data_IF_354529528165
#
_entry.id   IF_354529528165
#
_cell.length_a   1.000
_cell.length_b   1.000
_cell.length_c   1.000
_cell.angle_alpha   90.00
_cell.angle_beta   90.00
_cell.angle_gamma   90.00
#
_symmetry.space_group_name_H-M   'P 1'
#
loop_
_entity.id
_entity.type
_entity.pdbx_description
1 polymer ?
#
# COMPACT_ATOMS: atom_id res chain seq x y z
N UNK A 1 -31.76 18.25 -36.27
CA UNK A 1 -31.52 17.60 -35.67
C UNK A 1 -32.09 15.85 -34.55
N UNK A 2 -32.14 15.16 -36.03
CA UNK A 2 -32.99 14.29 -35.55
C UNK A 2 -32.61 12.95 -35.83
N UNK A 3 -31.89 13.29 -37.37
CA UNK A 3 -31.47 11.82 -37.33
C UNK A 3 -30.05 10.51 -37.47
N UNK A 4 -29.12 11.86 -36.85
CA UNK A 4 -27.81 11.32 -36.96
C UNK A 4 -27.95 10.58 -35.09
N UNK A 5 -28.85 10.77 -34.45
CA UNK A 5 -29.36 9.99 -33.43
C UNK A 5 -30.00 8.91 -33.25
N UNK A 6 -30.82 8.67 -34.57
CA UNK A 6 -31.70 7.35 -34.67
C UNK A 6 -30.64 6.12 -35.23
N UNK A 7 -29.01 6.57 -36.23
CA UNK A 7 -28.33 5.89 -36.12
C UNK A 7 -27.35 5.43 -35.59
N UNK A 8 -26.93 6.26 -34.42
CA UNK A 8 -26.11 5.97 -33.46
C UNK A 8 -26.78 4.80 -32.29
N UNK A 9 -28.30 4.98 -32.25
CA UNK A 9 -28.86 3.71 -31.65
C UNK A 9 -29.02 2.32 -32.43
N UNK A 10 -29.33 2.32 -33.58
CA UNK A 10 -29.33 1.33 -34.50
C UNK A 10 -28.23 0.36 -34.45
N UNK A 11 -27.15 1.28 -34.31
CA UNK A 11 -25.85 0.83 -34.25
C UNK A 11 -25.27 0.42 -32.85
N UNK A 12 -26.06 0.89 -31.92
CA UNK A 12 -25.57 -0.30 -30.00
C UNK A 12 -26.85 -0.87 -30.17
N UNK A 13 -28.10 -0.64 -30.42
CA UNK A 13 -28.64 -1.97 -30.56
C UNK A 13 -28.38 -3.29 -31.19
N UNK A 14 -27.60 -3.34 -32.54
CA UNK A 14 -26.74 -4.24 -33.34
C UNK A 14 -25.68 -5.43 -32.44
N UNK A 15 -24.73 -3.84 -31.88
CA UNK A 15 -23.95 -4.47 -31.14
C UNK A 15 -24.28 -5.54 -29.45
N UNK A 16 -25.49 -4.66 -29.27
CA UNK A 16 -26.19 -5.72 -27.84
C UNK A 16 -26.35 -7.09 -28.62
N UNK A 17 -27.19 -7.05 -29.67
CA UNK A 17 -27.81 -8.23 -30.35
C UNK A 17 -26.63 -9.00 -30.25
N UNK A 18 -25.51 -8.93 -30.99
CA UNK A 18 -24.64 -9.68 -31.20
C UNK A 18 -23.55 -10.14 -29.88
N UNK A 19 -23.54 -9.44 -28.65
CA UNK A 19 -23.37 -9.93 -27.26
C UNK A 19 -24.09 -10.82 -26.77
N UNK A 20 -25.38 -10.87 -27.17
CA UNK A 20 -26.47 -11.63 -26.42
C UNK A 20 -26.65 -13.07 -27.40
N UNK A 21 -25.85 -13.22 -28.43
CA UNK A 21 -26.10 -14.20 -29.58
C UNK A 21 -25.28 -15.22 -29.43
N UNK A 22 -23.83 -14.72 -28.91
CA UNK A 22 -22.86 -15.92 -29.11
C UNK A 22 -21.88 -15.98 -27.93
N UNK A 23 -22.48 -15.67 -26.65
CA UNK A 23 -21.68 -15.47 -25.01
C UNK A 23 -21.86 -16.50 -24.68
N UNK A 24 -22.65 -17.42 -25.15
CA UNK A 24 -23.33 -18.76 -24.14
C UNK A 24 -22.41 -20.04 -23.27
N UNK A 25 -20.80 -19.38 -23.52
CA UNK A 25 -19.97 -20.68 -23.65
C UNK A 25 -18.25 -19.44 -22.84
N UNK A 26 -18.60 -19.60 -21.63
CA UNK A 26 -16.99 -18.92 -20.66
C UNK A 26 -17.76 -17.49 -20.18
N UNK A 27 -18.85 -17.20 -19.55
CA UNK A 27 -18.94 -16.16 -18.81
C UNK A 27 -18.55 -16.64 -17.14
N UNK A 28 -19.01 -18.01 -16.90
CA UNK A 28 -18.30 -18.24 -15.45
C UNK A 28 -17.25 -18.24 -15.29
N UNK A 29 -16.60 -18.58 -16.51
CA UNK A 29 -14.78 -18.35 -16.05
C UNK A 29 -14.21 -16.78 -16.39
N UNK A 30 -15.10 -15.88 -16.95
CA UNK A 30 -14.45 -14.58 -17.06
C UNK A 30 -14.86 -13.94 -15.32
N UNK A 31 -16.07 -14.21 -14.82
CA UNK A 31 -16.62 -14.07 -13.14
C UNK A 31 -15.30 -14.58 -12.65
N UNK A 32 -15.00 -15.73 -12.57
CA UNK A 32 -13.96 -16.14 -11.97
C UNK A 32 -12.54 -15.50 -11.35
N UNK A 33 -11.98 -15.15 -13.39
CA UNK A 33 -11.01 -14.47 -13.07
C UNK A 33 -11.08 -13.02 -12.38
N UNK A 34 -12.40 -12.23 -12.77
CA UNK A 34 -12.32 -10.83 -12.30
C UNK A 34 -12.40 -11.27 -10.18
N UNK A 35 -13.40 -11.95 -10.00
CA UNK A 35 -13.26 -12.22 -8.76
C UNK A 35 -11.80 -12.77 -8.10
N UNK A 36 -10.91 -13.19 -8.43
CA UNK A 36 -10.05 -13.41 -8.40
C UNK A 36 -8.61 -12.50 -8.53
N UNK A 37 -8.96 -11.89 -9.36
CA UNK A 37 -8.51 -9.90 -9.56
C UNK A 37 -8.51 -9.22 -8.73
N UNK A 38 -9.86 -9.24 -8.22
CA UNK A 38 -10.78 -8.07 -7.33
C UNK A 38 -10.08 -8.97 -6.12
N UNK A 39 -9.89 -9.86 -5.48
CA UNK A 39 -9.79 -10.43 -4.32
C UNK A 39 -8.34 -10.41 -4.47
N UNK A 40 -7.17 -10.18 -5.26
CA UNK A 40 -5.83 -10.03 -5.33
C UNK A 40 -5.54 -8.50 -5.60
N UNK A 41 -6.54 -7.68 -5.45
CA UNK A 41 -6.44 -6.38 -6.04
C UNK A 41 -6.82 -5.36 -4.12
N UNK A 42 -7.46 -6.55 -2.99
CA UNK A 42 -7.66 -6.24 -2.28
C UNK A 42 -6.57 -6.64 -0.80
N UNK A 43 -5.57 -7.10 -1.62
CA UNK A 43 -5.12 -8.16 -0.75
C UNK A 43 -4.37 -7.46 -0.46
N UNK A 44 -3.30 -6.27 -0.77
CA UNK A 44 -2.36 -5.11 -0.51
C UNK A 44 -2.46 -4.11 0.14
N UNK A 45 -4.10 -3.88 -0.03
CA UNK A 45 -3.90 -2.45 0.99
C UNK A 45 -3.38 -1.80 2.04
N UNK A 46 -2.14 -0.99 2.36
CA UNK A 46 -2.09 -0.77 3.59
C UNK A 46 -0.89 -1.92 3.97
N UNK A 47 -0.51 -2.57 4.00
CA UNK A 47 -0.44 -4.11 4.89
C UNK A 47 1.02 -3.38 4.84
N UNK A 48 1.31 -4.04 6.10
CA UNK A 48 3.01 -4.73 6.35
C UNK A 48 3.64 -6.15 5.22
N UNK A 49 4.31 -5.77 4.64
CA UNK A 49 4.98 -6.76 3.76
C UNK A 49 5.51 -7.62 4.47
N UNK A 50 5.55 -8.99 4.68
CA UNK A 50 6.51 -9.96 5.61
C UNK A 50 8.15 -9.59 5.22
N UNK A 51 8.60 -8.77 3.90
CA UNK A 51 9.80 -9.56 3.20
C UNK A 51 10.23 -7.66 4.14
N UNK A 52 9.41 -6.74 5.00
CA UNK A 52 10.00 -5.53 5.73
C UNK A 52 9.90 -6.28 7.29
N UNK A 53 9.39 -7.14 7.58
CA UNK A 53 9.83 -7.32 9.09
C UNK A 53 10.82 -8.50 9.14
N UNK A 54 11.36 -9.45 7.64
CA UNK A 54 12.50 -9.71 7.39
C UNK A 54 13.66 -9.05 7.32
N UNK A 55 13.60 -8.30 7.30
CA UNK A 55 14.69 -6.78 7.10
C UNK A 55 15.14 -6.67 8.74
N UNK A 56 14.22 -6.54 9.84
CA UNK A 56 14.32 -6.11 10.79
C UNK A 56 15.00 -7.38 11.44
N UNK A 57 14.23 -8.59 11.27
CA UNK A 57 14.83 -9.41 11.92
C UNK A 57 15.13 -11.36 11.45
N UNK A 58 16.60 -10.43 10.83
CA UNK A 58 17.57 -11.25 10.06
C UNK A 58 17.47 -12.90 10.60
N UNK A 59 17.70 -12.89 11.68
CA UNK A 59 18.32 -14.38 12.14
C UNK A 59 17.27 -15.08 12.88
N UNK A 60 15.78 -14.55 13.03
CA UNK A 60 14.54 -15.12 13.22
C UNK A 60 14.20 -16.18 11.65
N UNK A 61 13.47 -17.23 12.11
CA UNK A 61 13.01 -18.43 10.94
C UNK A 61 11.89 -17.38 10.14
N UNK A 62 12.06 -17.69 8.61
CA UNK A 62 11.03 -16.95 7.77
C UNK A 62 9.93 -17.19 8.05
N UNK A 63 9.35 -18.71 8.51
CA UNK A 63 8.16 -18.76 8.94
C UNK A 63 7.48 -18.39 10.18
N UNK A 64 8.73 -17.90 10.93
CA UNK A 64 7.64 -17.23 12.38
C UNK A 64 7.73 -15.80 11.83
N UNK A 65 8.55 -15.23 11.15
CA UNK A 65 8.60 -13.64 10.46
C UNK A 65 7.23 -13.70 10.06
N UNK A 66 7.19 -14.55 8.83
CA UNK A 66 5.33 -14.48 8.04
C UNK A 66 4.28 -14.66 9.09
N UNK A 67 4.59 -15.80 10.08
CA UNK A 67 3.47 -15.75 11.51
C UNK A 67 3.43 -14.11 11.91
N UNK A 68 4.49 -13.37 12.39
CA UNK A 68 4.06 -12.62 12.87
C UNK A 68 3.81 -11.54 12.04
N UNK A 69 4.13 -11.54 10.37
CA UNK A 69 3.38 -10.61 9.76
C UNK A 69 1.66 -10.38 9.90
N UNK A 70 1.71 -11.82 9.44
CA UNK A 70 0.11 -12.07 9.64
C UNK A 70 -0.90 -11.81 10.46
N UNK A 71 -0.20 -11.40 12.08
CA UNK A 71 -0.52 -11.41 13.28
C UNK A 71 -0.84 -10.55 13.32
N UNK A 72 0.29 -9.05 13.11
CA UNK A 72 0.65 -7.71 13.50
C UNK A 72 -0.45 -6.84 12.05
N UNK A 73 -0.82 -7.77 10.65
CA UNK A 73 -1.90 -6.79 10.22
C UNK A 73 -3.11 -7.29 10.43
N UNK A 74 -3.58 -8.07 11.36
CA UNK A 74 -4.62 -7.99 11.79
C UNK A 74 -4.99 -7.25 12.66
N UNK A 75 -4.06 -6.64 13.44
CA UNK A 75 -4.49 -5.67 14.40
C UNK A 75 -5.00 -4.25 14.10
N UNK A 76 -5.76 -3.80 14.74
CA UNK A 76 -6.38 -2.73 14.19
C UNK A 76 -6.19 -0.93 14.66
N UNK A 77 -4.82 -1.64 15.97
CA UNK A 77 -4.61 -0.52 16.55
C UNK A 77 -3.31 -0.22 17.17
N UNK A 78 -2.37 0.67 16.78
CA UNK A 78 -0.62 0.91 17.03
C UNK A 78 -0.39 -0.47 18.09
N UNK A 79 -1.36 -0.11 19.64
CA UNK A 79 -0.98 -0.61 20.98
C UNK A 79 -1.12 -2.00 20.72
N UNK A 80 -1.96 -2.50 19.81
CA UNK A 80 -2.45 -3.67 19.43
C UNK A 80 -0.89 -4.49 18.85
N UNK A 81 -1.05 -4.14 17.64
CA UNK A 81 0.18 -4.08 16.85
C UNK A 81 1.85 -4.33 17.81
N UNK A 82 2.05 -3.32 18.28
CA UNK A 82 2.97 -3.57 19.04
C UNK A 82 3.14 -4.30 20.02
N UNK A 83 2.03 -4.92 21.01
CA UNK A 83 1.88 -5.77 21.76
C UNK A 83 2.63 -7.25 21.24
N UNK A 84 1.55 -7.68 20.05
CA UNK A 84 1.96 -9.03 19.08
C UNK A 84 3.18 -8.59 19.42
N UNK A 85 3.93 -7.58 18.70
CA UNK A 85 5.18 -7.99 18.63
C UNK A 85 6.17 -8.02 19.74
N UNK A 86 6.04 -7.28 20.71
CA UNK A 86 6.46 -7.28 22.44
C UNK A 86 6.65 -8.38 22.65
N UNK A 87 5.32 -9.35 22.52
CA UNK A 87 4.92 -10.84 23.33
C UNK A 87 6.27 -11.90 22.40
N UNK A 88 6.39 -11.25 20.85
CA UNK A 88 6.56 -12.27 19.83
C UNK A 88 8.49 -12.14 19.94
N UNK A 89 8.73 -11.58 19.95
CA UNK A 89 10.34 -11.28 20.25
C UNK A 89 11.07 -11.46 20.96
N UNK A 90 10.74 -11.94 22.20
CA UNK A 90 11.98 -12.83 23.29
C UNK A 90 12.29 -14.15 22.68
N UNK A 91 11.00 -14.65 22.22
CA UNK A 91 10.95 -16.35 21.66
C UNK A 91 11.10 -16.30 20.40
N UNK A 92 11.37 -15.61 19.44
CA UNK A 92 11.32 -16.01 18.48
C UNK A 92 12.54 -14.88 17.43
N UNK A 93 12.93 -13.91 17.78
CA UNK A 93 13.55 -13.00 17.01
C UNK A 93 15.30 -13.50 16.56
N UNK A 94 15.54 -14.66 17.21
CA UNK A 94 16.55 -15.77 16.09
C UNK A 94 16.13 -17.30 16.60
N UNK A 95 16.56 -17.80 15.36
CA UNK A 95 16.31 -19.42 15.64
C UNK A 95 17.39 -19.96 16.31
N UNK A 96 17.19 -20.60 16.69
CA UNK A 96 18.36 -22.14 17.83
C UNK A 96 19.66 -21.83 17.47
N UNK A 97 19.76 -22.52 16.03
CA UNK A 97 20.94 -22.79 15.84
C UNK A 97 21.67 -21.46 15.06
N UNK A 98 21.11 -20.26 14.91
CA UNK A 98 21.71 -19.19 13.99
C UNK A 98 22.73 -18.18 14.92
N UNK A 99 23.94 -18.27 14.82
CA UNK A 99 24.97 -17.73 15.42
C UNK A 99 24.39 -16.13 14.45
N UNK A 100 24.27 -15.19 15.35
CA UNK A 100 24.25 -13.43 14.52
C UNK A 100 25.48 -13.20 14.29
N UNK A 101 25.39 -12.34 13.46
CA UNK A 101 26.46 -11.12 13.16
C UNK A 101 26.57 -10.11 13.81
N UNK A 102 28.04 -10.45 15.14
CA UNK A 102 27.89 -9.02 16.14
C UNK A 102 28.28 -7.48 15.58
N UNK A 103 28.79 -7.64 14.39
CA UNK A 103 28.87 -6.28 13.54
C UNK A 103 27.01 -5.63 13.09
N UNK A 104 26.04 -6.83 13.09
CA UNK A 104 25.20 -6.10 13.29
C UNK A 104 24.12 -5.90 13.97
N UNK A 105 23.58 -4.17 14.21
CA UNK A 105 22.90 -4.00 15.22
C UNK A 105 21.53 -4.56 15.97
N UNK A 106 20.84 -5.49 14.24
CA UNK A 106 19.96 -6.37 14.95
C UNK A 106 20.02 -7.58 15.09
N UNK A 107 21.32 -7.82 15.89
CA UNK A 107 21.87 -9.06 16.48
C UNK A 107 21.86 -8.95 18.22
N UNK A 108 21.41 -7.67 18.26
CA UNK A 108 20.37 -7.72 19.85
C UNK A 108 19.34 -7.49 19.59
N UNK A 109 18.90 -8.15 20.49
CA UNK A 109 17.15 -8.59 20.58
C UNK A 109 16.48 -6.99 20.92
N UNK A 110 17.44 -6.22 22.15
CA UNK A 110 16.48 -5.13 22.38
C UNK A 110 16.52 -3.84 21.19
N UNK A 111 17.75 -3.68 20.07
CA UNK A 111 17.87 -3.00 19.17
C UNK A 111 16.80 -3.39 17.49
N UNK A 112 16.41 -4.71 17.58
CA UNK A 112 16.08 -5.02 16.89
C UNK A 112 14.14 -5.07 17.31
N UNK A 113 13.96 -4.95 18.26
CA UNK A 113 12.49 -5.22 19.14
C UNK A 113 12.34 -3.15 18.76
N UNK A 114 13.12 -2.42 19.32
CA UNK A 114 13.02 -1.39 19.22
C UNK A 114 12.38 -0.71 17.30
N UNK A 115 13.55 -1.16 16.53
CA UNK A 115 13.39 -0.97 14.96
C UNK A 115 11.87 -1.40 14.85
N UNK A 116 11.20 -2.85 15.24
CA UNK A 116 10.10 -3.33 14.88
C UNK A 116 9.08 -2.21 15.58
N UNK A 117 9.02 -1.50 16.89
CA UNK A 117 8.03 -0.84 17.46
C UNK A 117 8.08 0.37 16.56
N UNK A 118 9.27 1.13 16.25
CA UNK A 118 9.17 2.59 15.68
C UNK A 118 9.03 2.12 13.96
N UNK A 119 8.89 1.10 13.59
CA UNK A 119 8.19 1.18 12.14
C UNK A 119 6.99 0.39 12.18
N UNK A 120 6.22 -0.11 13.25
CA UNK A 120 4.50 -0.20 13.58
C UNK A 120 3.94 1.39 13.80
N UNK A 121 4.74 2.52 14.23
CA UNK A 121 4.82 3.77 14.37
C UNK A 121 4.59 4.44 13.35
N UNK A 122 5.83 4.08 12.05
CA UNK A 122 5.71 4.60 10.94
C UNK A 122 5.02 3.66 10.19
N UNK A 123 4.12 3.16 10.08
CA UNK A 123 3.23 2.06 9.22
C UNK A 123 2.21 2.90 9.09
N UNK A 124 1.60 3.46 10.71
CA UNK A 124 0.47 3.90 10.87
C UNK A 124 0.34 5.45 10.71
N UNK A 125 1.44 5.62 10.65
CA UNK A 125 1.47 7.37 10.19
C UNK A 125 1.70 7.17 8.69
N UNK A 126 1.59 6.34 7.98
CA UNK A 126 2.05 6.55 6.81
C UNK A 126 0.59 5.98 5.95
N UNK A 127 -0.29 5.07 6.41
CA UNK A 127 -1.74 5.36 6.74
C UNK A 127 -2.63 6.64 6.51
N UNK A 128 -2.25 7.26 7.74
CA UNK A 128 -2.94 8.93 8.12
C UNK A 128 -2.21 9.42 6.74
N UNK A 129 -1.49 9.86 6.37
CA UNK A 129 -0.36 10.51 5.58
C UNK A 129 -0.97 10.19 4.15
N UNK A 130 -1.14 9.28 3.45
CA UNK A 130 -1.66 9.08 2.42
C UNK A 130 -3.17 9.05 2.64
N UNK A 131 -3.71 8.94 3.41
CA UNK A 131 -5.15 9.22 3.76
C UNK A 131 -5.47 10.62 3.88
N UNK A 132 -4.59 11.54 4.17
CA UNK A 132 -4.84 12.86 4.15
C UNK A 132 -4.71 13.41 2.41
N UNK A 133 -3.30 13.14 2.16
CA UNK A 133 -3.44 13.25 0.71
C UNK A 133 -4.05 12.97 -0.43
N UNK A 134 -5.04 11.84 0.14
CA UNK A 134 -5.93 11.07 -1.37
C UNK A 134 -7.02 12.44 -0.70
N UNK A 135 -7.60 12.64 0.24
CA UNK A 135 -8.23 13.52 1.08
C UNK A 135 -8.13 14.88 0.34
N UNK A 136 -7.22 15.78 0.63
CA UNK A 136 -7.12 16.99 0.47
C UNK A 136 -6.87 16.99 -1.38
N UNK A 137 -6.31 15.97 -2.46
CA UNK A 137 -6.64 16.03 -3.70
C UNK A 137 -7.55 16.41 -3.70
N UNK A 138 -8.43 15.61 -3.39
CA UNK A 138 -10.03 15.81 -3.76
C UNK A 138 -10.71 17.08 -3.42
N UNK A 139 -10.40 17.50 -1.98
CA UNK A 139 -10.83 18.53 -1.20
C UNK A 139 -10.97 19.50 -1.78
N UNK A 140 -9.40 19.87 -2.50
CA UNK A 140 -8.91 21.01 -3.19
C UNK A 140 -9.36 21.24 -4.93
N UNK A 141 -9.91 20.16 -5.40
CA UNK A 141 -10.78 19.78 -7.02
C UNK A 141 -9.18 19.46 -7.45
N UNK A 142 -8.08 18.98 -7.40
CA UNK A 142 -6.56 18.69 -7.79
C UNK A 142 -7.16 17.64 -8.43
N UNK A 143 -7.62 16.54 -8.40
CA UNK A 143 -7.65 15.01 -8.47
C UNK A 143 -9.34 15.14 -8.33
N UNK A 144 -9.70 14.40 -9.40
CA UNK A 144 -11.37 13.52 -9.59
C UNK A 144 -11.25 12.02 -8.39
N UNK A 145 -12.35 11.94 -7.88
CA UNK A 145 -12.55 11.09 -6.92
C UNK A 145 -11.98 9.28 -7.46
N UNK A 146 -11.73 9.25 -8.58
CA UNK A 146 -11.48 8.00 -9.87
C UNK A 146 -10.20 8.27 -9.82
N UNK A 147 -9.52 9.03 -10.43
CA UNK A 147 -8.29 9.56 -10.65
C UNK A 147 -7.76 9.64 -9.03
N UNK A 148 -8.09 9.89 -7.58
CA UNK A 148 -7.60 10.09 -6.69
C UNK A 148 -7.52 8.70 -6.20
N UNK A 149 -8.81 7.68 -6.53
CA UNK A 149 -8.36 6.45 -5.77
C UNK A 149 -7.52 5.40 -6.46
N UNK A 150 -7.27 5.57 -7.83
CA UNK A 150 -6.45 5.15 -8.98
C UNK A 150 -4.69 5.51 -8.12
N UNK A 151 -4.65 6.98 -7.66
CA UNK A 151 -3.17 7.18 -7.28
C UNK A 151 -2.97 6.48 -6.27
N UNK A 152 -3.89 6.39 -5.19
CA UNK A 152 -4.07 5.77 -3.92
C UNK A 152 -3.90 4.08 -3.98
N UNK A 153 -4.22 3.30 -4.98
CA UNK A 153 -4.25 2.06 -5.43
C UNK A 153 -2.45 2.09 -6.02
N UNK A 154 -2.26 2.99 -6.78
CA UNK A 154 -0.62 2.74 -7.42
C UNK A 154 0.16 3.00 -6.07
N UNK A 155 -0.41 3.77 -5.17
CA UNK A 155 0.75 3.82 -3.85
C UNK A 155 1.22 2.89 -3.69
N UNK A 156 -0.48 2.22 -2.75
CA UNK A 156 0.23 0.88 -2.27
C UNK A 156 0.58 -0.38 -2.92
N UNK A 157 0.50 -0.08 -4.25
CA UNK A 157 1.73 -1.36 -5.30
C UNK A 157 2.40 -0.95 -5.27
N UNK A 158 2.94 0.06 -5.22
CA UNK A 158 4.21 0.52 -5.14
C UNK A 158 4.88 0.30 -3.48
N UNK A 159 4.40 0.50 -2.66
CA UNK A 159 4.96 0.03 -1.63
C UNK A 159 5.18 -1.52 -1.02
N UNK A 160 3.71 -1.89 -1.43
CA UNK A 160 3.98 -3.63 -1.40
C UNK A 160 5.20 -4.35 -2.24
N UNK A 161 5.33 -3.47 -3.53
CA UNK A 161 6.60 -4.10 -4.55
C UNK A 161 7.96 -4.22 -3.72
N UNK A 162 7.71 -2.55 -3.29
CA UNK A 162 8.82 -2.64 -2.11
C UNK A 162 9.55 -3.11 -1.32
N UNK A 163 8.87 -4.18 -0.76
CA UNK A 163 8.47 -4.48 0.71
C UNK A 163 8.81 -3.52 1.57
N UNK A 164 7.50 -2.60 1.34
CA UNK A 164 7.60 -1.30 2.46
C UNK A 164 8.96 -0.35 2.75
N UNK A 165 9.74 -0.50 1.63
CA UNK A 165 11.01 0.19 1.63
C UNK A 165 10.06 1.95 0.78
N UNK A 166 10.39 2.77 2.06
CA UNK A 166 9.84 4.17 1.49
C UNK A 166 10.20 4.95 0.24
N UNK A 167 11.76 4.63 0.25
CA UNK A 167 12.35 5.64 -0.40
C UNK A 167 12.35 4.83 -2.28
N UNK A 168 12.31 3.29 -2.26
CA UNK A 168 11.72 2.43 -3.59
C UNK A 168 10.29 2.91 -3.47
N UNK A 169 9.36 3.20 -2.79
CA UNK A 169 7.85 3.06 -2.94
C UNK A 169 7.55 4.53 -3.65
N UNK A 170 8.44 5.31 -2.97
CA UNK A 170 8.11 6.85 -3.31
C UNK A 170 8.60 6.93 -5.08
N UNK A 171 9.63 6.51 -4.92
CA UNK A 171 10.39 6.79 -6.49
C UNK A 171 9.45 5.97 -7.43
N UNK A 172 9.07 4.78 -6.81
CA UNK A 172 7.98 3.95 -7.75
C UNK A 172 6.69 4.57 -8.06
N UNK A 173 6.12 5.01 -7.32
CA UNK A 173 5.21 5.26 -7.41
C UNK A 173 5.19 7.24 -8.30
N UNK A 174 6.02 8.11 -7.67
CA UNK A 174 6.58 9.52 -8.57
C UNK A 174 6.15 8.87 -10.00
N UNK A 175 7.43 8.12 -10.62
CA UNK A 175 7.44 8.16 -12.11
C UNK A 175 6.19 7.53 -12.45
N UNK A 176 5.52 6.78 -11.95
CA UNK A 176 4.04 6.14 -12.79
C UNK A 176 3.15 7.28 -12.60
N UNK A 177 2.92 7.78 -11.18
CA UNK A 177 1.80 8.78 -10.89
C UNK A 177 1.67 10.07 -12.25
N UNK A 178 3.53 10.85 -12.16
CA UNK A 178 3.77 11.84 -13.17
C UNK A 178 3.48 11.45 -14.34
N UNK A 179 3.65 10.08 -14.85
CA UNK A 179 2.53 9.49 -16.47
C UNK A 179 1.37 9.48 -16.45
N UNK A 180 0.30 9.48 -15.75
CA UNK A 180 -0.65 9.40 -15.20
C UNK A 180 -1.32 10.39 -15.11
N UNK A 181 -0.92 11.66 -14.51
CA UNK A 181 -1.41 12.74 -13.83
C UNK A 181 -1.03 14.33 -14.80
N UNK A 182 -1.55 14.84 -15.39
CA UNK A 182 -0.59 15.96 -16.19
C UNK A 182 -1.81 17.19 -16.10
N UNK A 183 -1.05 17.68 -15.16
CA UNK A 183 -2.01 18.92 -14.20
C UNK A 183 -1.08 20.30 -14.09
N UNK A 184 -1.91 21.48 -13.77
CA UNK A 184 -0.75 22.18 -13.12
C UNK A 184 -1.35 22.64 -11.88
N UNK A 185 -0.90 22.99 -10.73
CA UNK A 185 0.63 21.90 -10.13
C UNK A 185 0.86 20.87 -10.96
N UNK A 186 2.11 20.14 -11.05
CA UNK A 186 3.08 19.44 -11.29
C UNK A 186 2.26 17.91 -9.93
N UNK A 187 2.03 17.32 -10.25
CA UNK A 187 1.55 16.06 -8.71
C UNK A 187 2.98 16.61 -8.03
N UNK A 188 4.04 16.49 -8.12
CA UNK A 188 5.40 16.71 -7.27
C UNK A 188 5.68 17.75 -6.50
N UNK A 189 4.82 19.50 -7.08
CA UNK A 189 4.72 20.26 -6.55
C UNK A 189 3.43 19.91 -5.70
N UNK A 190 2.16 19.25 -6.07
CA UNK A 190 1.18 19.37 -5.48
C UNK A 190 1.12 18.32 -3.98
N UNK A 191 1.98 17.30 -4.10
CA UNK A 191 2.74 16.60 -2.68
C UNK A 191 3.64 17.48 -2.26
N UNK A 192 4.38 18.41 -2.70
CA UNK A 192 5.18 19.23 -1.85
C UNK A 192 4.77 19.74 -1.34
N UNK A 193 3.47 20.51 -1.73
CA UNK A 193 2.75 21.73 -0.41
C UNK A 193 1.97 20.54 0.54
N UNK A 194 1.46 19.54 0.36
CA UNK A 194 0.28 19.25 0.57
C UNK A 194 1.06 18.15 2.22
N UNK A 195 2.53 18.02 1.43
CA UNK A 195 3.37 17.06 2.72
C UNK A 195 3.76 18.39 3.61
N UNK A 196 4.33 19.73 2.94
CA UNK A 196 4.26 20.69 3.90
C UNK A 196 3.42 20.95 5.13
N UNK A 197 1.71 21.16 4.83
CA UNK A 197 0.84 21.08 5.24
C UNK A 197 0.80 19.97 6.17
N UNK A 198 0.67 18.95 5.93
CA UNK A 198 0.80 17.48 6.90
C UNK A 198 1.66 17.58 7.86
N UNK A 199 2.57 17.80 7.92
CA UNK A 199 4.19 18.06 8.57
C UNK A 199 3.70 19.34 9.78
N UNK A 200 3.52 20.45 9.71
CA UNK A 200 2.98 21.32 10.27
C UNK A 200 1.62 20.54 11.22
N UNK A 201 0.41 20.32 10.61
CA UNK A 201 -0.78 19.86 11.45
C UNK A 201 0.07 18.33 12.02
N UNK A 202 0.49 18.11 11.82
CA UNK A 202 0.58 16.26 12.34
C UNK A 202 2.51 15.78 12.75
N UNK A 203 3.12 16.75 12.96
CA UNK A 203 4.48 16.63 13.55
C UNK A 203 4.48 15.54 14.07
N UNK A 204 4.06 14.77 15.16
CA UNK A 204 4.54 13.00 15.86
C UNK A 204 4.66 12.24 14.54
N UNK A 205 3.62 12.55 13.47
CA UNK A 205 3.26 11.70 12.35
C UNK A 205 4.63 11.61 11.32
N UNK A 206 4.25 13.12 11.22
CA UNK A 206 5.60 13.56 10.04
C UNK A 206 7.05 12.89 10.43
N UNK A 207 7.70 13.03 12.01
CA UNK A 207 8.95 12.14 12.75
C UNK A 207 8.79 10.75 12.23
N UNK A 208 7.68 10.09 12.58
CA UNK A 208 7.64 8.83 12.42
C UNK A 208 7.58 8.43 10.84
N UNK A 209 7.10 9.69 9.65
CA UNK A 209 7.95 9.21 8.49
C UNK A 209 9.17 9.07 8.03
N UNK A 210 10.09 9.90 8.68
CA UNK A 210 11.46 9.48 8.72
C UNK A 210 12.11 8.22 9.40
N UNK A 211 11.12 7.11 9.37
CA UNK A 211 11.89 5.73 9.82
C UNK A 211 12.72 5.37 8.87
N UNK A 212 13.98 4.47 9.44
CA UNK A 212 14.86 3.94 8.68
C UNK A 212 15.65 2.78 9.55
N UNK A 213 15.89 1.72 8.96
CA UNK A 213 16.13 0.46 9.01
C UNK A 213 17.89 0.63 10.05
#
# INVERSE_FOLDING_TARGET
MGVVTLMFIIKQRNFIAILKGSFRFSMTRAITIFLLCSLSVYVASDQIMVGALQKIFPYAAAAKVKTLTNTVNKQKSIAKAKAVVKKWVPKNWKATKVKPDAKNPLSKKGYAEKKAMTFIDYRYSLIKYINYLYKQAIATKYLTKEEATSMRTLFWAADAKANNNYIETTQTFMVEASQKIHKTPSIDQAMGELSGKFAKANAKDNANLQWTL
#
